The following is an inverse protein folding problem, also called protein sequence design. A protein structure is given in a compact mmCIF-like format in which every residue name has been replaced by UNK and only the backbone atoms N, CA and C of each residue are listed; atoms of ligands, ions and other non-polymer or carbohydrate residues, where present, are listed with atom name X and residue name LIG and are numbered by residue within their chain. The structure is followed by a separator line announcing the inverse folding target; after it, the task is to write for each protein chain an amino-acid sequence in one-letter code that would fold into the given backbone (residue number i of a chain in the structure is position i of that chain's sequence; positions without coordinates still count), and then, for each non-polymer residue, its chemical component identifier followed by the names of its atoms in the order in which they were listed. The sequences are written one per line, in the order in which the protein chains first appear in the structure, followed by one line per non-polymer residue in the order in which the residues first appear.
data_IF_284583684193
#
_entry.id   IF_284583684193
#
_cell.length_a   1.000
_cell.length_b   1.000
_cell.length_c   1.000
_cell.angle_alpha   90.00
_cell.angle_beta   90.00
_cell.angle_gamma   90.00
#
_symmetry.space_group_name_H-M   'P 1'
#
loop_
_entity.id
_entity.type
_entity.pdbx_description
1 polymer ?
#
# COMPACT_ATOMS: atom_id res chain seq x y z
N UNK A 1 -0.12 24.78 32.52
CA UNK A 1 0.84 23.87 32.15
C UNK A 1 1.51 22.76 32.61
N UNK A 2 1.13 21.73 31.83
CA UNK A 2 1.15 20.65 31.65
C UNK A 2 1.82 19.67 30.47
N UNK A 3 2.51 20.59 29.77
CA UNK A 3 3.35 20.16 28.58
C UNK A 3 3.77 18.86 28.45
N UNK A 4 3.32 17.28 28.69
CA UNK A 4 3.67 16.51 28.94
C UNK A 4 3.45 15.88 26.98
N UNK A 5 4.46 15.77 26.72
CA UNK A 5 5.18 15.21 25.36
C UNK A 5 4.89 13.76 25.68
N UNK A 6 3.63 12.76 24.76
CA UNK A 6 3.84 11.22 24.83
C UNK A 6 4.81 11.18 23.70
N UNK A 7 5.82 10.98 24.22
CA UNK A 7 6.57 10.29 23.59
C UNK A 7 6.62 8.83 23.01
N UNK A 8 5.60 8.36 22.01
CA UNK A 8 5.53 7.10 21.65
C UNK A 8 7.33 6.45 21.16
N UNK A 9 7.35 5.96 22.96
CA UNK A 9 8.86 5.30 22.88
C UNK A 9 8.85 3.71 22.66
N UNK A 10 8.72 3.56 21.13
CA UNK A 10 9.27 2.63 20.65
C UNK A 10 10.39 1.69 21.09
N UNK A 11 11.09 1.68 22.12
CA UNK A 11 11.98 1.12 22.51
C UNK A 11 11.82 0.75 24.09
N UNK A 12 11.42 0.03 23.94
CA UNK A 12 11.06 -1.30 25.70
C UNK A 12 12.66 -2.43 25.32
N UNK A 13 13.12 -2.43 26.50
CA UNK A 13 14.05 -3.10 26.30
C UNK A 13 13.79 -5.17 26.04
N UNK A 14 12.56 -4.87 26.34
CA UNK A 14 11.65 -6.38 26.55
C UNK A 14 11.34 -6.38 25.43
N UNK A 15 11.36 -5.44 23.98
CA UNK A 15 10.65 -5.97 22.60
C UNK A 15 10.92 -6.91 21.72
N UNK A 16 10.06 -7.41 21.10
CA UNK A 16 10.08 -8.61 19.90
C UNK A 16 10.74 -8.09 18.78
N UNK A 17 11.07 -8.31 18.01
CA UNK A 17 12.51 -7.67 16.86
C UNK A 17 11.04 -7.34 15.78
N UNK A 18 9.78 -7.37 15.78
CA UNK A 18 8.14 -7.35 15.20
C UNK A 18 8.46 -5.40 15.66
N UNK A 19 8.61 -5.20 16.84
CA UNK A 19 8.33 -3.66 17.34
C UNK A 19 9.49 -2.81 16.13
N UNK A 20 10.65 -3.18 15.39
CA UNK A 20 11.29 -2.50 14.45
C UNK A 20 10.35 -1.82 13.24
N UNK A 21 9.42 -2.95 12.98
CA UNK A 21 7.80 -2.25 12.37
C UNK A 21 6.80 -1.75 12.75
N UNK A 22 6.70 -1.06 13.98
CA UNK A 22 6.02 -0.14 14.73
C UNK A 22 5.55 0.79 13.88
N UNK A 23 6.51 1.52 13.28
CA UNK A 23 6.74 2.81 12.30
C UNK A 23 5.58 2.82 11.33
N UNK A 24 5.93 1.47 10.61
CA UNK A 24 4.92 1.27 9.59
C UNK A 24 3.69 0.72 9.90
N UNK A 25 3.52 -0.36 10.79
CA UNK A 25 1.92 -0.87 11.31
C UNK A 25 1.16 0.21 12.10
N UNK A 26 1.87 1.23 12.66
CA UNK A 26 1.05 1.90 13.40
C UNK A 26 0.97 3.68 12.79
N UNK A 27 1.40 3.36 11.48
CA UNK A 27 1.43 4.84 10.52
C UNK A 27 -0.26 5.44 10.71
N UNK A 28 -0.10 6.76 11.12
CA UNK A 28 -1.64 6.53 11.08
C UNK A 28 -2.49 6.68 9.22
N UNK A 29 -1.63 7.30 8.64
CA UNK A 29 -1.90 6.80 6.91
C UNK A 29 -2.26 5.75 6.72
N UNK A 30 -1.51 4.66 6.87
CA UNK A 30 -1.23 3.51 6.56
C UNK A 30 -3.16 2.65 6.66
N UNK A 31 -3.00 2.90 8.42
CA UNK A 31 -4.57 2.88 8.83
C UNK A 31 -5.65 3.30 8.56
N UNK A 32 -5.43 4.73 8.11
CA UNK A 32 -6.12 5.28 7.14
C UNK A 32 -6.86 4.53 5.80
N UNK A 33 -5.23 4.58 5.45
CA UNK A 33 -5.76 3.64 3.83
C UNK A 33 -6.82 2.42 4.03
N UNK A 34 -6.50 1.99 4.98
CA UNK A 34 -7.28 0.28 4.94
C UNK A 34 -8.50 0.82 5.33
N UNK A 35 -8.84 1.51 6.30
CA UNK A 35 -10.17 1.92 6.55
C UNK A 35 -11.18 2.52 5.20
N UNK A 36 -10.56 3.25 4.90
CA UNK A 36 -10.72 4.01 3.53
C UNK A 36 -11.17 3.16 2.66
N UNK A 37 -10.18 1.89 1.97
CA UNK A 37 -10.44 0.58 1.41
C UNK A 37 -11.75 -0.32 1.69
N UNK A 38 -12.29 -0.37 2.67
CA UNK A 38 -12.97 -0.97 3.33
C UNK A 38 -14.38 -0.10 3.56
N UNK A 39 -14.25 1.12 3.26
CA UNK A 39 -15.20 2.29 3.28
C UNK A 39 -15.92 2.02 1.72
N UNK A 40 -14.87 2.12 0.68
CA UNK A 40 -15.16 2.20 -0.52
C UNK A 40 -15.61 0.85 -1.34
N UNK A 41 -15.41 -0.82 -0.98
CA UNK A 41 -15.23 -1.27 -1.15
C UNK A 41 -16.09 -2.69 0.29
N UNK A 42 -17.30 -1.62 0.72
CA UNK A 42 -17.98 -2.71 1.62
C UNK A 42 -18.66 -3.76 1.33
N UNK A 43 -17.95 -5.26 2.12
CA UNK A 43 -17.80 -6.74 2.43
C UNK A 43 -19.39 -6.58 2.30
N UNK A 44 -20.43 -5.92 2.80
CA UNK A 44 -21.49 -6.27 2.98
C UNK A 44 -22.51 -5.92 2.14
N UNK A 45 -21.99 -4.62 1.47
CA UNK A 45 -22.53 -4.17 0.51
C UNK A 45 -23.29 -5.32 -0.98
N UNK A 46 -24.57 -5.22 -1.08
CA UNK A 46 -25.03 -6.06 -2.51
C UNK A 46 -25.16 -4.84 -3.65
N UNK A 47 -24.24 -5.06 -4.56
CA UNK A 47 -24.22 -4.09 -5.42
C UNK A 47 -25.82 -4.13 -6.76
N UNK A 48 -26.14 -5.56 -6.50
CA UNK A 48 -27.63 -5.94 -7.01
C UNK A 48 -28.82 -4.90 -6.49
N UNK A 49 -28.70 -4.54 -5.08
CA UNK A 49 -29.84 -3.61 -4.83
C UNK A 49 -29.18 -2.01 -4.32
N UNK A 50 -27.72 -1.83 -4.92
CA UNK A 50 -27.56 -0.44 -5.46
C UNK A 50 -26.95 -0.08 -6.65
N UNK A 51 -27.86 -0.17 -7.52
CA UNK A 51 -27.14 -0.28 -8.90
C UNK A 51 -26.78 0.88 -9.90
N UNK A 52 -26.40 1.79 -8.95
CA UNK A 52 -25.34 3.30 -9.08
C UNK A 52 -24.43 2.99 -8.84
N UNK A 53 -23.93 1.82 -7.99
CA UNK A 53 -22.55 1.65 -7.24
C UNK A 53 -22.19 0.21 -8.24
N UNK A 54 -21.38 0.56 -9.33
CA UNK A 54 -20.84 -0.54 -10.35
C UNK A 54 -19.28 -0.83 -9.31
N UNK A 55 -18.92 -1.82 -9.49
CA UNK A 55 -17.26 -2.09 -8.66
C UNK A 55 -16.89 -2.73 -9.96
N UNK A 56 -16.03 -2.40 -11.10
CA UNK A 56 -15.24 -2.77 -11.69
C UNK A 56 -14.59 -3.55 -10.60
N UNK A 57 -14.65 -5.60 -11.86
CA UNK A 57 -13.61 -6.45 -11.06
C UNK A 57 -13.44 -6.42 -9.55
N UNK A 58 -14.10 -5.82 -8.83
CA UNK A 58 -14.16 -5.60 -7.37
C UNK A 58 -13.18 -6.89 -6.67
N UNK A 59 -13.13 -7.99 -7.11
CA UNK A 59 -12.81 -9.54 -6.46
C UNK A 59 -11.14 -9.69 -6.72
N UNK A 60 -10.40 -9.09 -8.03
CA UNK A 60 -9.37 -8.78 -8.79
C UNK A 60 -8.50 -7.81 -8.29
N UNK A 61 -9.45 -6.37 -7.88
CA UNK A 61 -8.82 -5.54 -6.98
C UNK A 61 -8.98 -5.56 -5.59
N UNK A 62 -9.92 -6.54 -5.29
CA UNK A 62 -9.53 -6.90 -3.80
C UNK A 62 -8.39 -7.68 -3.55
N UNK A 63 -8.12 -8.53 -4.43
CA UNK A 63 -6.64 -9.56 -3.66
C UNK A 63 -5.25 -8.34 -4.47
N UNK A 64 -5.46 -7.78 -5.51
CA UNK A 64 -4.48 -6.66 -5.65
C UNK A 64 -3.89 -5.73 -4.37
N UNK A 65 -4.88 -5.35 -3.95
CA UNK A 65 -4.80 -4.09 -3.07
C UNK A 65 -4.17 -5.08 -1.71
N UNK A 66 -4.82 -6.28 -1.20
CA UNK A 66 -4.52 -6.90 -0.39
C UNK A 66 -3.04 -7.37 -0.27
N UNK A 67 -2.48 -7.88 -1.80
CA UNK A 67 -1.66 -8.52 -1.95
C UNK A 67 -0.37 -6.86 -1.99
N UNK A 68 -0.45 -6.05 -2.91
CA UNK A 68 0.02 -4.65 -2.69
C UNK A 68 0.68 -4.58 -0.78
N UNK A 69 -0.36 -4.36 -0.47
CA UNK A 69 -0.16 -4.02 1.17
C UNK A 69 0.77 -4.94 1.44
N UNK A 70 0.68 -6.01 1.48
CA UNK A 70 1.15 -7.39 2.11
C UNK A 70 3.23 -7.40 1.16
N UNK A 71 2.72 -6.88 -0.03
CA UNK A 71 4.54 -6.91 -0.50
C UNK A 71 5.35 -5.82 0.29
N UNK A 72 4.31 -4.75 0.21
CA UNK A 72 4.91 -3.46 0.94
C UNK A 72 5.24 -3.13 2.68
N UNK A 73 5.05 -4.36 3.23
CA UNK A 73 4.92 -4.72 4.04
C UNK A 73 6.19 -5.59 4.41
N UNK A 74 6.29 -7.28 3.40
CA UNK A 74 7.80 -7.68 3.63
C UNK A 74 8.95 -6.82 2.86
N UNK A 75 8.38 -5.93 2.18
CA UNK A 75 9.87 -5.06 1.84
C UNK A 75 10.00 -4.24 3.41
N UNK A 76 9.12 -3.86 4.47
CA UNK A 76 9.84 -3.30 5.28
C UNK A 76 10.42 -4.21 6.19
N UNK A 77 9.75 -5.30 6.43
CA UNK A 77 10.73 -6.61 6.55
C UNK A 77 12.05 -6.57 6.53
N UNK A 78 12.34 -6.72 5.13
CA UNK A 78 13.38 -6.66 4.58
C UNK A 78 14.54 -5.81 5.12
N UNK A 79 14.31 -5.00 4.92
CA UNK A 79 14.57 -3.17 5.79
C UNK A 79 15.22 -3.77 7.04
N UNK A 80 14.34 -4.01 7.53
CA UNK A 80 14.80 -4.36 9.03
C UNK A 80 15.51 -5.73 9.39
N UNK A 81 16.06 -6.70 8.48
CA UNK A 81 16.91 -7.57 8.58
C UNK A 81 15.59 -8.75 9.51
N UNK A 82 14.28 -8.44 8.64
CA UNK A 82 13.49 -9.92 9.21
C UNK A 82 13.10 -10.61 8.43
N UNK A 83 12.62 -12.00 8.77
CA UNK A 83 12.66 -13.15 7.80
C UNK A 83 11.28 -12.53 7.12
N UNK A 84 11.14 -13.04 6.21
CA UNK A 84 9.64 -13.50 5.74
C UNK A 84 8.68 -14.03 6.84
N UNK A 85 7.34 -12.86 6.16
CA UNK A 85 6.29 -13.26 7.57
C UNK A 85 6.18 -14.96 7.24
N UNK A 86 5.90 -15.71 8.28
CA UNK A 86 4.84 -17.18 8.58
C UNK A 86 3.65 -16.59 8.01
N UNK A 87 2.65 -17.92 7.02
CA UNK A 87 2.15 -18.17 7.14
C UNK A 87 1.06 -18.07 8.37
N UNK A 88 -0.16 -17.84 8.54
CA UNK A 88 -1.07 -18.47 10.06
C UNK A 88 -1.86 -19.48 9.68
N UNK A 89 -1.14 -20.53 10.46
CA UNK A 89 -2.11 -21.54 10.79
C UNK A 89 -2.88 -22.21 11.93
N UNK A 90 -3.72 -22.42 11.76
CA UNK A 90 -4.90 -22.62 12.54
C UNK A 90 -4.57 -23.16 13.88
N UNK A 91 -3.97 -24.05 13.46
CA UNK A 91 -3.18 -25.49 14.59
C UNK A 91 -1.63 -25.19 15.43
N UNK A 92 -1.01 -23.44 14.83
CA UNK A 92 0.03 -23.67 15.40
C UNK A 92 -0.02 -22.38 15.67
N UNK A 93 1.43 -22.64 16.94
CA UNK A 93 1.27 -21.46 17.48
C UNK A 93 1.64 -20.11 16.73
N UNK A 94 0.58 -18.73 16.76
CA UNK A 94 1.15 -17.65 16.46
C UNK A 94 2.53 -16.88 17.35
N UNK A 95 3.89 -17.09 17.51
CA UNK A 95 5.02 -17.19 17.54
C UNK A 95 4.92 -15.49 18.31
N UNK A 96 4.86 -14.60 18.02
CA UNK A 96 4.52 -13.08 18.17
C UNK A 96 3.16 -12.52 18.69
N UNK A 97 3.01 -12.63 19.88
CA UNK A 97 1.66 -11.74 20.54
C UNK A 97 1.65 -10.21 20.22
N UNK A 98 1.05 -9.36 21.17
CA UNK A 98 0.44 -8.11 20.49
C UNK A 98 0.00 -7.65 21.82
N UNK A 99 0.44 -6.22 22.41
CA UNK A 99 -0.42 -5.56 23.38
C UNK A 99 -1.08 -4.08 22.54
N UNK A 100 -2.26 -3.98 22.48
CA UNK A 100 -2.63 -2.79 21.65
C UNK A 100 -2.39 -1.80 22.23
N UNK A 101 -2.02 -1.55 23.75
CA UNK A 101 -1.64 -0.33 24.47
C UNK A 101 -3.18 0.83 24.47
N UNK A 102 -3.89 0.52 23.57
CA UNK A 102 -5.56 1.04 23.55
C UNK A 102 -6.37 0.95 24.19
N UNK A 103 -7.51 2.12 24.13
CA UNK A 103 -8.49 1.91 24.83
C UNK A 103 -9.89 2.05 23.79
N UNK A 104 -11.12 1.43 23.71
CA UNK A 104 -12.22 1.76 23.16
C UNK A 104 -12.61 3.24 23.38
N UNK A 105 -13.08 4.08 22.78
CA UNK A 105 -13.88 5.22 23.09
C UNK A 105 -14.60 5.61 24.59
N UNK A 106 -15.32 4.48 25.34
CA UNK A 106 -15.37 3.89 26.56
C UNK A 106 -14.57 4.03 27.34
N UNK A 107 -13.10 3.99 27.48
CA UNK A 107 -12.15 3.57 28.65
C UNK A 107 -11.79 2.22 28.86
N UNK A 108 -12.35 1.16 27.84
CA UNK A 108 -12.34 -0.13 28.01
C UNK A 108 -10.58 -0.46 27.05
N UNK A 109 -10.16 -1.37 27.52
CA UNK A 109 -9.01 -1.74 27.22
C UNK A 109 -9.46 -2.54 26.00
N UNK A 110 -8.21 -2.28 24.43
CA UNK A 110 -8.17 -3.82 23.47
C UNK A 110 -7.62 -4.69 24.13
N UNK A 111 -8.32 -6.29 23.91
CA UNK A 111 -7.82 -7.16 24.42
C UNK A 111 -6.32 -7.35 23.67
N UNK A 112 -4.95 -7.86 24.91
CA UNK A 112 -3.78 -7.91 23.75
C UNK A 112 -4.04 -9.78 23.76
N UNK A 113 -3.23 -10.04 22.51
CA UNK A 113 -2.81 -11.54 22.38
C UNK A 113 -1.39 -11.89 22.95
N UNK A 114 -1.34 -12.96 23.49
CA UNK A 114 -0.44 -13.86 23.94
C UNK A 114 0.85 -13.78 23.04
N UNK A 115 1.87 -14.07 23.27
CA UNK A 115 2.72 -14.93 22.67
C UNK A 115 2.28 -16.13 22.37
N UNK A 116 2.60 -16.68 21.22
CA UNK A 116 2.42 -18.50 21.22
C UNK A 116 0.98 -18.91 21.33
N UNK A 117 -0.10 -18.06 21.06
CA UNK A 117 -1.42 -18.42 20.98
C UNK A 117 -1.53 -19.12 20.24
N UNK A 118 -2.31 -20.54 20.28
CA UNK A 118 -3.10 -21.44 18.86
C UNK A 118 -4.46 -20.96 18.88
N UNK A 119 -4.97 -20.52 17.34
CA UNK A 119 -6.25 -19.80 17.29
C UNK A 119 -6.91 -21.42 17.50
N UNK A 120 -6.98 -22.27 17.27
CA UNK A 120 -7.64 -23.62 17.10
C UNK A 120 -8.27 -23.78 18.69
N UNK A 121 -7.05 -23.45 19.20
CA UNK A 121 -6.98 -23.48 20.80
C UNK A 121 -8.33 -22.72 21.44
N UNK A 122 -7.89 -21.56 21.13
CA UNK A 122 -8.09 -20.42 22.15
C UNK A 122 -9.96 -20.56 21.20
N UNK A 123 -9.91 -20.24 19.75
CA UNK A 123 -11.62 -20.22 19.22
C UNK A 123 -11.99 -21.31 18.25
N UNK A 124 -12.23 -22.62 18.78
CA UNK A 124 -12.44 -23.61 18.15
C UNK A 124 -13.28 -23.87 17.32
N UNK A 125 -14.52 -23.15 17.76
CA UNK A 125 -15.68 -23.02 16.94
C UNK A 125 -15.65 -22.02 15.97
N UNK A 126 -15.29 -20.65 16.02
CA UNK A 126 -14.88 -19.42 15.27
C UNK A 126 -13.81 -20.43 13.73
N UNK A 127 -13.15 -21.10 14.56
CA UNK A 127 -11.43 -21.85 13.36
C UNK A 127 -12.37 -22.69 12.88
N UNK A 128 -13.19 -23.41 13.18
CA UNK A 128 -14.09 -24.66 12.54
C UNK A 128 -14.67 -23.17 11.35
N UNK A 129 -15.57 -22.53 11.75
CA UNK A 129 -16.80 -21.65 10.72
C UNK A 129 -15.53 -21.37 9.14
N UNK A 130 -14.06 -20.69 9.99
CA UNK A 130 -13.39 -20.13 8.77
C UNK A 130 -12.77 -21.48 8.22
N UNK A 131 -12.20 -22.57 8.43
CA UNK A 131 -11.53 -23.65 8.08
C UNK A 131 -12.87 -24.29 7.17
N UNK A 132 -14.32 -24.08 7.52
CA UNK A 132 -15.13 -24.78 6.39
C UNK A 132 -15.45 -23.70 5.07
N UNK A 133 -15.63 -22.24 5.40
CA UNK A 133 -15.38 -21.49 4.77
C UNK A 133 -14.51 -21.84 3.85
N UNK A 134 -12.76 -21.59 3.82
CA UNK A 134 -11.21 -22.05 3.34
C UNK A 134 -11.70 -22.65 2.66
N UNK A 135 -12.13 -24.29 3.12
CA UNK A 135 -12.78 -25.47 2.45
C UNK A 135 -13.61 -25.42 1.26
N UNK A 136 -14.53 -24.61 1.79
CA UNK A 136 -15.60 -24.41 0.33
C UNK A 136 -15.24 -23.23 -0.83
N UNK A 137 -14.32 -22.50 -0.33
CA UNK A 137 -13.53 -21.85 -1.31
C UNK A 137 -12.76 -22.46 -2.50
N UNK A 138 -11.69 -23.30 -1.59
CA UNK A 138 -11.09 -24.22 -1.86
C UNK A 138 -11.11 -25.30 -2.90
N UNK A 139 -12.61 -25.72 -2.29
CA UNK A 139 -13.02 -27.11 -3.10
C UNK A 139 -14.23 -26.77 -4.22
N UNK A 140 -14.60 -25.27 -3.85
CA UNK A 140 -16.07 -24.21 -4.69
C UNK A 140 -15.24 -23.06 -4.70
N UNK A 141 -15.26 -22.18 -5.93
CA UNK A 141 -15.26 -21.00 -6.01
C UNK A 141 -16.67 -20.84 -6.20
N UNK A 142 -17.50 -20.15 -5.10
CA UNK A 142 -18.66 -19.48 -5.31
C UNK A 142 -18.56 -19.52 -3.43
N UNK A 143 -19.44 -18.00 -3.19
CA UNK A 143 -20.48 -17.33 -2.00
C UNK A 143 -19.44 -17.27 -0.39
N UNK A 144 -19.17 -15.83 -0.68
CA UNK A 144 -19.00 -15.28 0.55
C UNK A 144 -19.93 -15.01 2.02
N UNK A 145 -19.36 -15.35 2.80
CA UNK A 145 -20.01 -14.35 4.23
C UNK A 145 -19.29 -14.50 5.66
N UNK A 146 -19.13 -13.31 6.30
CA UNK A 146 -18.38 -13.40 7.94
C UNK A 146 -19.18 -12.45 8.59
N UNK A 147 -19.68 -12.85 9.72
CA UNK A 147 -20.24 -12.01 10.42
C UNK A 147 -19.20 -11.72 12.10
N UNK A 148 -19.40 -10.68 12.97
CA UNK A 148 -18.93 -9.98 14.26
C UNK A 148 -17.76 -10.93 15.38
N UNK A 149 -17.43 -9.96 15.85
CA UNK A 149 -16.24 -10.49 16.39
C UNK A 149 -15.96 -9.36 17.72
N UNK A 150 -15.29 -9.98 18.75
CA UNK A 150 -15.29 -9.41 19.69
C UNK A 150 -14.54 -8.06 19.83
N UNK A 151 -14.18 -6.79 20.13
CA UNK A 151 -13.21 -5.91 20.08
C UNK A 151 -11.81 -6.02 20.39
N UNK A 152 -10.71 -6.28 19.65
CA UNK A 152 -9.91 -6.59 19.44
C UNK A 152 -8.72 -5.41 18.08
N UNK A 153 -7.61 -5.54 18.17
CA UNK A 153 -6.96 -4.75 17.09
C UNK A 153 -7.43 -5.44 16.18
N UNK A 154 -7.41 -6.58 15.53
CA UNK A 154 -7.92 -7.36 14.76
C UNK A 154 -9.09 -7.25 14.21
N UNK A 155 -10.35 -6.74 15.03
CA UNK A 155 -11.61 -6.56 14.63
C UNK A 155 -11.84 -5.15 14.35
N UNK A 156 -10.94 -4.01 14.59
CA UNK A 156 -11.30 -2.64 14.07
C UNK A 156 -10.14 -2.09 12.93
N UNK A 157 -11.14 -1.38 11.86
CA UNK A 157 -10.30 -1.66 10.68
C UNK A 157 -9.07 -0.61 10.72
N UNK A 158 -9.20 0.57 11.47
CA UNK A 158 -8.26 1.46 11.80
C UNK A 158 -6.85 0.84 12.87
N UNK A 159 -7.06 -0.14 13.38
CA UNK A 159 -6.31 -0.78 13.80
C UNK A 159 -5.54 -2.30 13.69
N UNK A 160 -6.06 -2.52 12.49
CA UNK A 160 -6.30 -4.32 12.53
C UNK A 160 -4.73 -4.32 11.82
N UNK A 161 -4.13 -3.30 11.21
CA UNK A 161 -2.55 -3.19 10.75
C UNK A 161 -1.57 -3.08 11.83
N UNK A 162 -1.84 -3.05 12.69
CA UNK A 162 -0.87 -2.65 14.36
C UNK A 162 -0.29 -4.06 14.74
N UNK A 163 -1.35 -5.21 14.08
CA UNK A 163 -1.02 -6.22 14.76
C UNK A 163 -0.59 -7.46 13.97
N UNK A 164 0.92 -7.79 14.12
CA UNK A 164 1.78 -8.35 13.28
C UNK A 164 1.24 -9.57 12.68
N UNK A 165 -0.07 -10.61 13.49
CA UNK A 165 -1.01 -11.40 12.88
C UNK A 165 -2.11 -11.06 11.84
N UNK A 166 -2.37 -9.92 11.99
CA UNK A 166 -2.69 -9.21 10.84
C UNK A 166 -2.44 -10.00 9.06
N UNK A 167 -0.68 -9.38 9.67
CA UNK A 167 -0.03 -10.10 8.06
C UNK A 167 0.67 -11.57 8.04
N UNK A 168 0.09 -12.24 9.21
CA UNK A 168 0.10 -13.56 8.66
C UNK A 168 -1.14 -14.31 8.18
N UNK A 169 -2.22 -13.53 8.51
CA UNK A 169 -3.43 -13.85 8.13
C UNK A 169 -3.84 -13.17 6.41
N UNK A 170 -3.02 -12.05 6.40
CA UNK A 170 -3.30 -11.71 4.78
C UNK A 170 -2.33 -12.46 3.91
N UNK A 171 -0.94 -12.94 4.42
CA UNK A 171 -0.33 -13.72 3.94
C UNK A 171 -0.98 -15.53 3.42
N UNK A 172 -1.72 -15.90 4.79
CA UNK A 172 -2.70 -17.24 4.49
C UNK A 172 -4.03 -17.00 3.55
N UNK A 173 -4.25 -15.28 3.46
CA UNK A 173 -5.43 -15.34 2.37
C UNK A 173 -4.71 -15.26 1.15
N UNK A 174 -3.86 -14.66 0.67
CA UNK A 174 -3.02 -14.33 -0.33
C UNK A 174 -2.50 -15.32 -1.30
N UNK A 175 -2.25 -16.78 -0.43
CA UNK A 175 -2.27 -17.86 -0.55
C UNK A 175 -3.42 -18.85 -1.36
N UNK A 176 -4.41 -18.54 -0.73
CA UNK A 176 -5.68 -18.84 -1.51
C UNK A 176 -5.78 -18.43 -2.44
N UNK A 177 -5.90 -17.16 -2.94
CA UNK A 177 -5.55 -16.45 -4.14
C UNK A 177 -5.08 -17.28 -5.11
N UNK A 178 -3.78 -17.36 -4.40
CA UNK A 178 -2.72 -18.05 -5.84
C UNK A 178 -2.82 -19.13 -6.09
N UNK A 179 -3.43 -19.81 -4.76
CA UNK A 179 -3.49 -21.14 -5.34
C UNK A 179 -4.86 -21.55 -6.19
N UNK A 180 -5.43 -20.36 -7.10
CA UNK A 180 -6.30 -20.23 -7.99
C UNK A 180 -4.96 -19.81 -9.14
N UNK A 181 -4.52 -18.86 -8.95
CA UNK A 181 -3.60 -18.17 -9.87
C UNK A 181 -2.65 -19.46 -10.53
N UNK A 182 -2.06 -20.68 -9.70
CA UNK A 182 -1.01 -21.88 -9.95
C UNK A 182 -1.94 -22.49 -11.36
N UNK A 183 -3.23 -22.64 -11.43
CA UNK A 183 -4.08 -23.35 -12.45
C UNK A 183 -4.09 -21.73 -13.62
N UNK A 184 -3.43 -20.81 -13.89
CA UNK A 184 -3.03 -19.99 -15.01
C UNK A 184 -1.86 -19.97 -15.76
N UNK A 185 -2.34 -20.13 -17.12
CA UNK A 185 -1.13 -19.92 -17.42
C UNK A 185 0.15 -19.16 -17.19
N UNK A 186 1.44 -19.22 -16.98
CA UNK A 186 2.57 -18.40 -17.12
C UNK A 186 2.52 -17.42 -18.15
N UNK A 187 2.61 -16.13 -18.37
CA UNK A 187 2.75 -15.45 -19.45
C UNK A 187 3.98 -15.52 -20.74
N UNK A 188 3.62 -15.64 -21.62
CA UNK A 188 4.62 -15.95 -22.73
C UNK A 188 5.31 -15.02 -23.34
N UNK A 189 6.58 -14.73 -23.86
CA UNK A 189 7.54 -13.77 -24.46
C UNK A 189 6.27 -12.56 -25.16
N UNK A 190 5.35 -13.37 -26.26
CA UNK A 190 4.46 -12.74 -26.99
C UNK A 190 3.27 -12.12 -26.35
N UNK A 191 3.32 -12.28 -25.16
CA UNK A 191 1.85 -11.64 -24.20
C UNK A 191 2.85 -10.60 -23.82
N UNK A 192 3.59 -10.69 -23.07
CA UNK A 192 4.64 -9.17 -22.74
C UNK A 192 5.27 -8.70 -23.89
N UNK A 193 5.42 -9.04 -24.94
CA UNK A 193 6.34 -8.07 -26.41
C UNK A 193 5.26 -6.81 -26.67
N UNK A 194 5.90 -5.91 -27.09
CA UNK A 194 5.24 -4.75 -27.04
C UNK A 194 6.23 -4.39 -28.57
N UNK A 195 6.29 -5.05 -29.67
CA UNK A 195 7.37 -5.08 -30.82
C UNK A 195 7.67 -3.53 -31.45
N UNK A 196 7.05 -3.30 -31.20
CA UNK A 196 7.11 -1.32 -31.96
C UNK A 196 7.54 -0.74 -31.28
N UNK A 197 8.25 -1.29 -30.02
CA UNK A 197 8.95 -0.60 -28.87
C UNK A 197 9.85 -0.74 -28.03
N UNK A 198 10.40 0.25 -27.84
CA UNK A 198 11.90 -0.30 -27.02
C UNK A 198 11.91 0.60 -26.25
N UNK A 199 12.38 0.16 -24.64
CA UNK A 199 12.72 0.97 -23.49
C UNK A 199 14.01 1.14 -23.40
N UNK A 200 15.16 1.70 -23.86
CA UNK A 200 16.26 2.13 -24.25
C UNK A 200 17.35 2.43 -23.10
N UNK A 201 17.19 3.11 -22.10
CA UNK A 201 17.43 3.17 -20.93
C UNK A 201 16.88 3.72 -19.73
N UNK A 202 16.93 3.55 -19.11
CA UNK A 202 16.35 4.20 -17.39
C UNK A 202 16.85 4.80 -16.35
N UNK A 203 17.12 6.03 -16.29
CA UNK A 203 18.07 6.34 -15.41
C UNK A 203 16.76 7.09 -14.28
N UNK A 204 17.33 6.86 -12.89
CA UNK A 204 16.43 7.37 -12.14
C UNK A 204 17.51 7.76 -10.42
N UNK A 205 17.03 8.92 -10.34
CA UNK A 205 17.52 9.98 -9.23
C UNK A 205 17.86 8.71 -7.98
N UNK A 206 18.56 9.60 -7.33
CA UNK A 206 19.05 9.16 -6.24
C UNK A 206 17.76 8.98 -5.28
N UNK A 207 17.63 7.99 -4.19
CA UNK A 207 16.46 7.37 -3.07
C UNK A 207 17.16 7.70 -1.79
N UNK A 208 16.36 8.00 -0.93
CA UNK A 208 16.60 8.53 0.24
C UNK A 208 15.30 8.58 0.98
N UNK A 209 15.09 7.69 1.76
CA UNK A 209 14.01 7.85 3.21
C UNK A 209 14.71 8.30 4.25
N UNK A 210 13.81 8.54 5.22
CA UNK A 210 14.13 9.52 6.48
C UNK A 210 13.12 9.77 7.16
N UNK A 211 12.87 10.25 8.58
CA UNK A 211 12.26 10.07 9.44
C UNK A 211 11.99 11.49 9.47
N UNK A 212 10.67 12.00 9.62
CA UNK A 212 10.10 12.82 9.99
C UNK A 212 9.01 13.14 10.85
N UNK A 213 9.01 14.79 11.48
CA UNK A 213 7.63 14.61 12.48
C UNK A 213 6.61 14.61 11.90
N UNK A 214 5.48 14.54 12.28
CA UNK A 214 4.23 14.65 11.70
C UNK A 214 3.12 15.43 12.77
N UNK A 215 2.27 16.24 12.97
CA UNK A 215 1.55 16.79 13.54
C UNK A 215 0.09 16.52 13.04
N UNK A 216 -0.19 15.68 14.34
CA UNK A 216 -2.20 15.36 14.23
C UNK A 216 -2.87 16.05 15.17
N UNK A 217 -3.93 16.70 14.80
CA UNK A 217 -4.73 17.27 15.89
C UNK A 217 -5.65 15.86 16.69
N UNK A 218 -5.29 15.89 17.92
CA UNK A 218 -6.37 14.85 18.61
C UNK A 218 -7.14 15.67 19.48
N UNK A 219 -7.83 16.37 19.43
CA UNK A 219 -8.57 17.63 19.94
C UNK A 219 -9.93 16.64 20.24
N UNK A 220 -10.35 16.01 19.26
CA UNK A 220 -11.21 15.14 19.37
C UNK A 220 -11.60 13.72 19.84
N UNK A 221 -10.42 13.38 20.53
CA UNK A 221 -9.97 12.47 21.40
C UNK A 221 -9.92 12.61 22.88
N UNK A 222 -10.06 13.91 23.11
CA UNK A 222 -10.00 14.19 24.75
C UNK A 222 -11.39 14.69 25.06
N UNK A 223 -12.21 14.23 26.05
CA UNK A 223 -13.23 15.07 26.26
C UNK A 223 -13.48 16.42 26.78
N UNK A 224 -14.45 17.71 26.57
CA UNK A 224 -14.09 19.00 26.46
C UNK A 224 -15.37 19.15 26.93
N UNK A 225 -15.45 19.55 28.28
CA UNK A 225 -16.76 19.89 29.23
C UNK A 225 -17.58 20.73 28.03
N UNK A 226 -17.03 21.83 27.81
CA UNK A 226 -18.36 23.08 27.07
C UNK A 226 -18.15 23.26 25.50
N UNK A 227 -18.96 22.82 24.59
CA UNK A 227 -18.38 23.47 23.20
C UNK A 227 -17.98 24.55 22.73
N UNK A 228 -18.23 25.54 23.72
CA UNK A 228 -17.03 26.84 23.31
C UNK A 228 -15.80 26.66 23.37
N UNK A 229 -15.11 25.47 24.54
CA UNK A 229 -14.09 25.35 25.17
C UNK A 229 -13.03 24.70 23.73
N UNK A 230 -14.02 23.79 22.84
CA UNK A 230 -13.61 23.14 21.69
C UNK A 230 -13.05 24.35 20.65
N UNK A 231 -13.03 25.47 20.90
CA UNK A 231 -12.56 26.62 19.64
C UNK A 231 -11.27 27.14 20.41
N UNK A 232 -11.32 26.86 21.85
CA UNK A 232 -10.07 27.38 22.38
C UNK A 232 -9.04 26.56 22.58
N UNK A 233 -9.30 25.59 22.64
CA UNK A 233 -8.08 24.10 23.28
C UNK A 233 -7.95 23.18 21.83
N UNK A 234 -6.55 23.21 21.89
CA UNK A 234 -6.30 22.68 20.00
C UNK A 234 -4.94 21.97 21.19
N UNK A 235 -5.51 20.36 21.16
CA UNK A 235 -4.74 19.22 21.32
C UNK A 235 -3.65 18.59 20.16
N UNK A 236 -2.61 18.20 20.07
CA UNK A 236 -1.81 17.76 19.14
C UNK A 236 -0.51 16.68 19.16
N UNK A 237 -1.44 15.53 19.05
CA UNK A 237 -0.15 14.51 18.77
C UNK A 237 1.36 14.83 17.65
N UNK A 238 2.57 14.66 18.15
CA UNK A 238 3.75 14.28 17.22
C UNK A 238 3.94 13.28 16.82
N UNK A 239 4.07 12.38 16.13
CA UNK A 239 4.61 11.24 15.68
C UNK A 239 6.19 11.12 14.42
N UNK A 240 6.93 10.47 14.81
CA UNK A 240 8.14 10.40 13.70
C UNK A 240 7.63 8.89 12.66
N UNK A 241 7.27 9.62 11.46
CA UNK A 241 6.69 8.41 10.36
C UNK A 241 7.98 8.53 9.55
N UNK A 242 8.06 7.35 8.87
CA UNK A 242 8.51 7.35 7.40
C UNK A 242 8.80 8.63 6.17
N UNK A 243 9.44 8.73 5.36
CA UNK A 243 9.21 9.65 4.46
C UNK A 243 10.43 9.62 3.41
N UNK A 244 10.32 10.06 2.29
CA UNK A 244 11.24 10.20 1.31
C UNK A 244 11.83 11.49 0.10
N UNK A 245 12.77 11.41 0.27
CA UNK A 245 12.81 12.95 -0.78
C UNK A 245 12.21 12.12 -2.36
N UNK A 246 11.44 13.46 -2.43
CA UNK A 246 10.98 13.12 -4.08
C UNK A 246 12.31 12.92 -5.33
N UNK A 247 11.99 11.76 -5.63
CA UNK A 247 13.07 11.89 -7.13
C UNK A 247 12.37 11.57 -8.53
N UNK A 248 13.35 11.58 -9.26
CA UNK A 248 12.75 11.54 -10.61
C UNK A 248 13.31 10.28 -11.46
N UNK A 249 12.89 9.64 -12.17
CA UNK A 249 12.87 8.83 -13.16
C UNK A 249 13.03 9.28 -14.87
N UNK A 250 13.97 9.13 -15.59
CA UNK A 250 13.96 9.21 -16.86
C UNK A 250 14.57 7.96 -17.69
N UNK A 251 13.46 7.99 -18.65
CA UNK A 251 13.65 6.50 -19.82
C UNK A 251 13.80 7.27 -21.17
N UNK A 252 14.54 6.92 -22.42
CA UNK A 252 14.52 6.49 -23.62
C UNK A 252 13.62 5.44 -24.24
N UNK A 253 12.54 6.28 -24.96
CA UNK A 253 11.96 4.75 -25.86
C UNK A 253 12.21 4.76 -27.24
N UNK A 254 12.31 4.34 -27.58
CA UNK A 254 12.00 4.31 -29.60
C UNK A 254 11.02 4.00 -29.74
N UNK A 255 10.37 4.09 -30.26
CA UNK A 255 9.24 3.53 -31.21
C UNK A 255 9.13 3.84 -32.87
N UNK A 256 8.69 2.73 -33.40
CA UNK A 256 8.67 2.68 -35.15
C UNK A 256 7.76 3.85 -35.38
N UNK A 257 6.35 3.72 -34.85
CA UNK A 257 5.22 4.25 -34.82
C UNK A 257 4.81 5.32 -33.96
N UNK A 258 3.53 6.05 -34.14
CA UNK A 258 2.71 6.87 -33.37
C UNK A 258 2.20 6.27 -33.04
N UNK A 259 2.30 6.15 -31.77
CA UNK A 259 1.59 5.13 -30.41
C UNK A 259 1.26 5.11 -29.44
N UNK A 260 0.00 4.98 -28.68
CA UNK A 260 -0.71 5.48 -27.46
C UNK A 260 0.29 4.14 -26.69
N UNK A 261 0.94 4.24 -25.31
CA UNK A 261 1.24 3.36 -24.48
C UNK A 261 0.77 3.61 -23.42
N UNK A 262 0.81 2.36 -22.03
CA UNK A 262 0.81 2.49 -20.73
C UNK A 262 2.30 1.76 -20.07
N UNK A 263 2.84 2.99 -19.47
CA UNK A 263 3.97 2.76 -18.34
C UNK A 263 3.57 2.68 -17.28
N UNK A 264 4.01 0.97 -16.83
CA UNK A 264 4.15 0.71 -15.49
C UNK A 264 5.35 -0.02 -15.24
N UNK A 265 5.29 1.11 -13.50
CA UNK A 265 7.06 1.06 -13.00
C UNK A 265 6.88 0.30 -11.11
N UNK A 266 7.54 -0.61 -11.53
CA UNK A 266 7.32 -1.33 -10.05
C UNK A 266 8.93 -1.23 -9.37
N UNK A 267 8.75 -1.22 -7.97
CA UNK A 267 9.69 -1.95 -7.26
C UNK A 267 9.69 -2.89 -6.38
N UNK A 268 10.43 -4.21 -6.52
CA UNK A 268 10.89 -5.04 -5.93
C UNK A 268 11.82 -5.35 -4.87
N UNK A 269 11.88 -6.33 -4.20
CA UNK A 269 13.52 -6.89 -3.56
C UNK A 269 14.27 -7.73 -4.73
N UNK A 270 15.72 -7.35 -4.60
CA UNK A 270 16.48 -8.18 -5.20
C UNK A 270 16.92 -9.22 -4.42
N UNK A 271 17.19 -9.31 -3.42
CA UNK A 271 17.48 -10.26 -2.02
C UNK A 271 16.66 -10.18 -0.75
N UNK A 272 16.67 -11.25 -0.09
CA UNK A 272 16.05 -11.82 1.05
C UNK A 272 16.78 -10.87 2.18
N UNK A 273 16.06 -10.96 3.18
CA UNK A 273 16.16 -10.55 4.83
C UNK A 273 17.47 -10.79 4.84
N UNK A 274 18.75 -12.36 4.58
CA UNK A 274 19.65 -12.56 4.75
C UNK A 274 20.71 -11.84 3.52
N UNK A 275 20.49 -10.96 2.60
CA UNK A 275 20.51 -10.35 1.84
C UNK A 275 21.38 -11.43 0.62
N UNK A 276 20.62 -12.72 0.40
CA UNK A 276 20.43 -14.45 -1.11
C UNK A 276 20.04 -13.33 -1.77
N UNK A 277 20.32 -13.71 -3.20
CA UNK A 277 19.71 -13.36 -4.55
C UNK A 277 18.49 -14.44 -4.71
N UNK A 278 17.25 -13.33 -4.82
CA UNK A 278 16.36 -14.21 -5.24
C UNK A 278 16.35 -14.33 -6.28
N UNK A 279 15.29 -15.51 -7.01
CA UNK A 279 14.99 -15.65 -7.93
C UNK A 279 13.42 -14.77 -8.62
N UNK A 280 13.34 -14.66 -9.79
CA UNK A 280 12.26 -13.09 -10.28
C UNK A 280 11.12 -14.05 -9.38
N UNK A 281 10.67 -15.60 -9.49
CA UNK A 281 9.26 -15.90 -8.73
C UNK A 281 9.26 -15.99 -7.01
N UNK A 282 10.48 -15.88 -6.65
CA UNK A 282 10.64 -15.92 -5.43
C UNK A 282 10.63 -14.11 -5.15
N UNK A 283 10.79 -13.78 -6.03
CA UNK A 283 10.63 -12.05 -5.35
C UNK A 283 8.73 -11.19 -6.12
N UNK A 284 8.76 -12.18 -6.65
CA UNK A 284 7.70 -11.77 -7.39
C UNK A 284 6.10 -10.85 -6.48
N UNK A 285 5.90 -11.66 -5.74
CA UNK A 285 4.79 -11.08 -4.96
C UNK A 285 5.15 -10.33 -3.59
N UNK A 286 6.43 -9.82 -3.68
CA UNK A 286 7.34 -8.49 -3.25
C UNK A 286 7.48 -7.17 -4.11
N UNK A 287 6.93 -7.23 -5.36
CA UNK A 287 7.07 -6.36 -6.43
C UNK A 287 5.77 -5.25 -5.87
N UNK A 288 5.81 -3.92 -5.55
CA UNK A 288 4.79 -3.17 -5.67
C UNK A 288 4.91 -2.04 -6.58
N UNK A 289 3.37 -1.97 -7.39
CA UNK A 289 2.98 -0.97 -8.97
C UNK A 289 3.30 0.59 -7.89
N UNK A 290 4.48 1.01 -8.44
CA UNK A 290 4.78 2.30 -7.92
C UNK A 290 4.07 3.64 -8.50
N UNK A 291 3.48 3.06 -10.11
CA UNK A 291 3.05 3.86 -10.99
C UNK A 291 2.71 3.38 -11.93
N UNK A 292 1.50 4.09 -12.52
CA UNK A 292 0.83 3.86 -13.67
C UNK A 292 0.37 4.91 -14.84
N UNK A 293 0.91 5.02 -15.73
CA UNK A 293 0.62 6.62 -16.83
C UNK A 293 0.67 5.96 -18.66
N UNK A 294 -0.34 6.53 -19.04
CA UNK A 294 -0.37 6.26 -20.19
C UNK A 294 0.67 7.58 -21.02
N UNK A 295 1.02 7.37 -22.21
CA UNK A 295 2.43 8.02 -22.72
C UNK A 295 1.88 7.66 -24.32
N UNK A 296 1.86 9.23 -25.18
CA UNK A 296 2.09 8.92 -26.20
C UNK A 296 3.29 8.74 -27.16
N UNK A 297 3.78 8.23 -27.85
CA UNK A 297 4.78 7.77 -28.36
C UNK A 297 4.99 8.40 -29.80
N UNK A 298 5.96 9.29 -30.03
CA UNK A 298 5.72 9.51 -31.93
C UNK A 298 7.12 8.59 -32.16
N UNK A 299 6.96 8.43 -33.66
CA UNK A 299 7.84 7.11 -34.13
C UNK A 299 9.45 7.90 -34.07
N UNK A 300 10.24 7.24 -33.43
CA UNK A 300 12.00 7.83 -33.45
C UNK A 300 12.05 7.49 -32.02
N UNK A 301 12.91 8.58 -31.57
CA UNK A 301 13.48 8.77 -29.86
C UNK A 301 12.21 9.53 -28.82
N UNK A 302 11.93 8.89 -27.88
CA UNK A 302 11.02 9.50 -27.10
C UNK A 302 11.86 9.77 -25.59
N UNK A 303 11.88 10.88 -25.46
CA UNK A 303 12.22 11.18 -23.37
C UNK A 303 10.71 11.50 -22.90
N UNK A 304 11.28 10.51 -21.42
CA UNK A 304 9.75 10.20 -21.04
C UNK A 304 10.88 10.74 -19.73
N UNK A 305 10.44 11.56 -18.86
CA UNK A 305 10.80 12.22 -17.59
C UNK A 305 9.68 12.22 -16.81
N UNK A 306 9.95 11.74 -15.30
CA UNK A 306 8.58 11.47 -14.48
C UNK A 306 9.11 11.63 -12.93
N UNK A 307 8.70 12.58 -12.12
CA UNK A 307 8.86 13.11 -10.98
C UNK A 307 7.36 11.97 -9.89
N UNK A 308 8.51 11.61 -8.84
CA UNK A 308 7.70 10.47 -7.89
C UNK A 308 6.10 11.41 -7.58
N UNK A 309 6.08 12.35 -7.29
CA UNK A 309 4.87 12.94 -7.19
C UNK A 309 3.46 13.08 -7.93
N UNK A 310 4.01 12.61 -9.45
CA UNK A 310 2.90 12.78 -10.05
C UNK A 310 2.47 11.59 -10.29
N UNK A 311 2.61 10.47 -9.35
CA UNK A 311 2.05 8.80 -9.53
C UNK A 311 0.90 9.02 -8.65
N UNK A 312 0.30 8.59 -9.70
CA UNK A 312 -1.55 8.17 -9.50
C UNK A 312 -2.01 7.25 -8.50
N UNK A 313 -0.79 6.51 -8.07
CA UNK A 313 -0.69 5.48 -7.03
C UNK A 313 -0.92 5.54 -5.58
N UNK A 314 -0.38 6.92 -5.34
CA UNK A 314 -0.13 7.16 -4.08
C UNK A 314 -0.97 8.37 -3.48
N UNK A 315 -1.17 8.52 -2.37
CA UNK A 315 -1.85 9.87 -1.81
C UNK A 315 -0.74 10.83 -0.81
N UNK A 316 -0.87 12.10 -0.96
CA UNK A 316 -0.16 12.84 0.19
C UNK A 316 -1.42 13.15 1.36
N UNK A 317 -0.31 13.13 2.63
CA UNK A 317 -0.98 13.70 3.44
C UNK A 317 -2.55 14.49 3.55
N UNK A 318 -3.68 14.65 4.45
CA UNK A 318 -4.84 14.67 4.24
C UNK A 318 -4.90 16.54 4.77
N UNK A 319 -5.61 17.17 4.83
CA UNK A 319 -5.74 18.28 5.48
C UNK A 319 -6.48 17.92 6.42
N UNK A 320 -6.11 18.45 8.01
CA UNK A 320 -6.20 18.53 9.28
C UNK A 320 -8.00 19.26 9.19
N UNK A 321 -8.80 18.47 9.98
CA UNK A 321 -10.03 19.07 10.68
C UNK A 321 -10.33 20.76 10.67
N UNK A 322 -9.09 20.96 11.68
CA UNK A 322 -9.05 22.09 12.35
C UNK A 322 -8.63 23.08 11.08
N UNK A 323 -7.77 22.86 9.91
CA UNK A 323 -7.36 23.66 8.49
C UNK A 323 -8.53 24.08 7.89
N UNK A 324 -9.19 22.76 7.63
CA UNK A 324 -10.58 22.54 6.48
C UNK A 324 -11.46 23.54 7.11
N UNK A 325 -11.66 23.72 8.71
CA UNK A 325 -12.88 24.06 9.03
C UNK A 325 -12.48 25.62 9.48
N UNK A 326 -11.06 26.08 9.67
CA UNK A 326 -11.27 27.57 9.58
C UNK A 326 -10.91 27.93 8.00
N UNK A 327 -10.42 27.45 6.91
CA UNK A 327 -10.84 27.10 5.92
C UNK A 327 -12.88 27.88 5.55
N UNK A 328 -13.20 27.37 6.07
CA UNK A 328 -14.45 27.33 5.77
C UNK A 328 -15.20 28.53 6.64
N UNK A 329 -14.89 28.89 7.65
CA UNK A 329 -14.98 29.69 8.88
C UNK A 329 -14.41 31.39 8.22
N UNK A 330 -13.45 31.17 7.62
CA UNK A 330 -13.04 32.54 6.62
C UNK A 330 -13.86 32.46 5.57
N UNK A 331 -14.16 31.60 4.60
CA UNK A 331 -15.21 31.71 3.48
C UNK A 331 -16.29 32.73 3.70
N UNK A 332 -16.90 32.32 4.70
CA UNK A 332 -18.29 32.63 5.25
C UNK A 332 -17.80 34.02 6.15
N UNK A 333 -17.12 34.02 6.10
CA UNK A 333 -16.45 35.28 7.11
C UNK A 333 -16.10 36.74 5.62
N UNK A 334 -15.51 36.29 5.49
CA UNK A 334 -14.65 37.38 3.98
C UNK A 334 -16.32 37.06 2.81
N UNK A 335 -16.77 36.15 2.56
CA UNK A 335 -18.19 36.21 1.29
C UNK A 335 -17.24 35.58 0.06
N UNK A 336 -15.92 35.40 0.17
CA UNK A 336 -15.19 34.51 -0.57
C UNK A 336 -16.14 32.85 -1.19
N UNK A 337 -15.80 32.82 -2.94
CA UNK A 337 -16.05 31.35 -2.77
C UNK A 337 -15.07 30.29 -2.46
N UNK A 338 -15.83 29.41 -1.78
CA UNK A 338 -15.02 27.76 -1.25
C UNK A 338 -15.04 27.26 -2.68
N UNK A 339 -14.03 26.97 -2.40
CA UNK A 339 -13.38 26.27 -3.96
C UNK A 339 -12.75 25.00 -2.78
N UNK A 340 -13.73 23.67 -3.53
CA UNK A 340 -13.56 22.47 -2.95
C UNK A 340 -12.21 21.53 -3.99
N UNK A 341 -10.65 21.76 -2.90
CA UNK A 341 -10.07 21.75 -3.23
C UNK A 341 -9.59 20.02 -3.21
N UNK A 342 -10.31 19.38 -2.01
CA UNK A 342 -10.79 18.00 -1.79
C UNK A 342 -11.34 17.23 -3.23
N UNK A 343 -10.50 16.49 -3.95
CA UNK A 343 -10.97 15.39 -4.58
C UNK A 343 -10.60 14.54 -3.60
N UNK A 344 -11.58 13.57 -3.16
CA UNK A 344 -11.57 12.05 -2.68
C UNK A 344 -10.27 11.30 -3.05
N UNK A 345 -9.09 11.61 -2.17
CA UNK A 345 -8.24 10.77 -2.05
C UNK A 345 -7.85 9.34 -1.72
N UNK A 346 -7.96 8.43 -2.76
CA UNK A 346 -7.59 7.16 -2.23
C UNK A 346 -6.02 6.51 -2.89
N UNK A 347 -5.59 5.78 -2.13
CA UNK A 347 -4.20 5.26 -2.12
C UNK A 347 -3.18 4.86 -1.34
N UNK A 348 -2.25 4.51 -0.99
CA UNK A 348 -1.62 4.12 -0.40
C UNK A 348 -0.80 5.60 0.08
N UNK A 349 -0.44 6.20 1.27
CA UNK A 349 0.32 7.21 1.53
C UNK A 349 1.85 7.30 0.92
N UNK A 350 1.89 8.51 0.34
CA UNK A 350 3.20 8.64 -0.78
C UNK A 350 4.63 8.56 -0.33
N UNK A 351 4.49 8.65 1.45
CA UNK A 351 5.90 7.73 2.33
C UNK A 351 6.16 6.39 2.27
N UNK A 352 5.37 5.55 1.55
CA UNK A 352 5.55 4.48 1.49
C UNK A 352 5.78 4.35 0.14
N UNK A 353 6.20 5.05 -0.88
CA UNK A 353 6.42 5.01 -1.96
C UNK A 353 7.61 3.65 -2.07
N UNK A 354 8.62 4.11 -1.07
CA UNK A 354 9.68 3.96 -0.97
C UNK A 354 9.72 2.81 0.60
N UNK A 355 10.26 2.14 0.43
CA UNK A 355 11.02 0.98 1.97
C UNK A 355 11.76 1.79 2.53
N UNK A 356 12.37 1.40 4.07
CA UNK A 356 13.04 2.21 4.89
C UNK A 356 14.58 1.72 3.96
N UNK A 357 15.33 2.69 3.85
CA UNK A 357 16.69 2.13 2.86
C UNK A 357 17.49 1.80 4.73
N UNK A 358 18.75 1.45 3.76
CA UNK A 358 19.86 1.19 4.65
C UNK A 358 21.25 2.88 4.60
N UNK A 359 21.87 2.91 6.04
CA UNK A 359 22.47 3.82 5.90
C UNK A 359 23.86 3.81 4.50
N UNK A 360 24.29 2.38 4.52
CA UNK A 360 24.73 1.95 3.40
C UNK A 360 24.44 1.68 1.72
N UNK A 361 23.08 2.10 2.29
CA UNK A 361 22.23 1.75 0.70
C UNK A 361 21.83 0.09 0.71
N UNK A 362 20.50 0.11 0.08
CA UNK A 362 19.99 -1.27 0.07
C UNK A 362 19.87 -1.62 -1.03
N UNK A 363 19.95 -2.73 -2.13
CA UNK A 363 19.39 -2.86 -3.74
C UNK A 363 17.94 -3.57 -3.65
N UNK A 364 17.34 -2.76 -4.50
CA UNK A 364 15.84 -3.10 -4.94
C UNK A 364 16.03 -3.07 -6.63
N UNK A 365 15.24 -3.78 -7.16
CA UNK A 365 14.94 -3.88 -8.34
C UNK A 365 13.97 -2.95 -9.02
N UNK A 366 13.68 -1.49 -9.82
CA UNK A 366 13.04 -1.48 -10.28
C UNK A 366 12.27 -1.91 -11.76
N UNK A 367 11.78 -2.34 -12.05
CA UNK A 367 10.89 -2.95 -13.16
C UNK A 367 10.29 -1.84 -14.02
N UNK A 368 10.68 -1.34 -15.23
CA UNK A 368 9.14 -0.84 -16.12
C UNK A 368 8.97 -1.57 -17.56
N UNK A 369 8.09 -1.69 -17.61
CA UNK A 369 7.33 -2.53 -18.64
C UNK A 369 6.24 -1.06 -19.31
N UNK A 370 6.27 -1.32 -20.76
CA UNK A 370 5.61 -0.11 -21.64
C UNK A 370 4.68 -1.51 -22.45
N UNK A 371 3.45 -0.83 -22.44
CA UNK A 371 2.30 -2.07 -22.97
C UNK A 371 1.21 -1.34 -23.82
N UNK A 372 0.76 -1.71 -25.43
CA UNK A 372 -0.35 -1.00 -25.82
C UNK A 372 -1.39 -0.39 -25.02
N UNK A 373 -1.69 0.89 -25.30
CA UNK A 373 -2.67 1.90 -24.79
C UNK A 373 -3.72 1.87 -26.00
N UNK A 374 -4.97 1.69 -25.67
CA UNK A 374 -6.28 2.19 -26.59
C UNK A 374 -6.79 3.52 -26.19
N UNK A 375 -6.45 4.02 -24.91
CA UNK A 375 -7.89 4.84 -24.41
C UNK A 375 -9.16 4.54 -24.46
N UNK A 376 -9.61 3.62 -24.84
CA UNK A 376 -11.71 3.30 -25.19
C UNK A 376 -12.14 3.11 -23.85
N UNK A 377 -11.34 2.77 -22.75
CA UNK A 377 -11.97 2.33 -21.79
C UNK A 377 -12.04 3.72 -20.76
N UNK A 378 -12.04 4.73 -20.81
CA UNK A 378 -12.36 6.36 -20.71
C UNK A 378 -13.59 6.42 -20.40
N UNK A 379 -14.81 5.78 -21.22
CA UNK A 379 -16.05 5.90 -21.80
C UNK A 379 -16.80 5.03 -20.73
N UNK A 380 -16.40 4.44 -19.98
CA UNK A 380 -17.23 3.47 -18.98
C UNK A 380 -17.74 4.65 -17.87
N UNK A 381 -19.05 5.33 -17.94
CA UNK A 381 -19.30 6.63 -17.03
C UNK A 381 -19.69 5.94 -15.67
N UNK A 382 -18.58 5.68 -15.29
CA UNK A 382 -18.07 5.84 -13.65
C UNK A 382 -18.88 6.97 -13.09
N UNK A 383 -19.13 6.76 -11.43
CA UNK A 383 -19.02 8.04 -10.84
C UNK A 383 -18.04 8.74 -10.40
N UNK A 384 -17.60 9.91 -11.32
CA UNK A 384 -16.43 11.01 -11.16
C UNK A 384 -15.52 10.76 -10.08
N UNK A 385 -16.38 10.81 -8.84
CA UNK A 385 -15.60 10.40 -7.64
C UNK A 385 -14.42 9.14 -7.70
N UNK A 386 -14.64 8.10 -8.06
CA UNK A 386 -13.41 7.06 -8.23
C UNK A 386 -12.36 7.09 -9.66
N UNK A 387 -12.62 8.34 -10.50
CA UNK A 387 -11.80 8.07 -11.73
C UNK A 387 -10.55 8.39 -11.85
N UNK A 388 -9.98 8.66 -11.13
CA UNK A 388 -8.74 9.22 -10.70
C UNK A 388 -7.47 8.55 -9.52
N UNK A 389 -8.50 6.91 -9.45
CA UNK A 389 -7.04 6.09 -8.51
C UNK A 389 -6.75 5.02 -9.02
N UNK A 390 -5.88 4.71 -9.79
CA UNK A 390 -4.91 3.69 -10.77
C UNK A 390 -4.94 2.63 -9.34
N UNK A 391 -4.78 2.98 -7.71
CA UNK A 391 -4.22 1.91 -6.73
C UNK A 391 -5.80 1.38 -6.35
N UNK A 392 -6.94 2.24 -6.34
CA UNK A 392 -7.56 1.98 -5.58
C UNK A 392 -9.44 1.38 -6.85
N UNK A 393 -8.76 0.98 -8.20
CA UNK A 393 -9.59 0.24 -9.13
C UNK A 393 -10.10 1.42 -9.54
N UNK A 394 -9.97 2.80 -9.95
CA UNK A 394 -10.34 3.70 -10.86
C UNK A 394 -10.29 2.97 -12.25
N UNK A 395 -11.36 3.31 -13.35
CA UNK A 395 -11.63 2.66 -14.51
C UNK A 395 -10.11 3.45 -15.04
N UNK A 396 -10.18 5.01 -15.19
CA UNK A 396 -9.73 5.67 -16.08
C UNK A 396 -8.22 5.16 -16.83
N UNK A 397 -8.14 4.25 -16.68
CA UNK A 397 -6.62 4.10 -17.06
C UNK A 397 -6.37 2.12 -17.10
N UNK A 398 -7.86 1.57 -17.19
CA UNK A 398 -7.70 0.14 -17.67
C UNK A 398 -7.45 0.33 -19.20
N UNK A 399 -6.86 -0.54 -19.37
CA UNK A 399 -5.75 -1.16 -20.33
C UNK A 399 -6.28 -2.41 -21.01
N UNK A 400 -7.04 -3.35 -20.36
CA UNK A 400 -7.51 -4.72 -20.47
C UNK A 400 -6.62 -5.56 -19.67
N UNK A 401 -5.39 -5.44 -19.09
CA UNK A 401 -5.01 -6.21 -18.00
C UNK A 401 -5.50 -6.00 -17.28
N UNK A 402 -4.73 -7.56 -16.35
CA UNK A 402 -4.97 -7.49 -15.16
C UNK A 402 -4.61 -6.94 -13.80
N UNK A 403 -5.43 -6.70 -13.02
CA UNK A 403 -4.61 -5.75 -11.50
C UNK A 403 -2.94 -6.61 -11.23
N UNK A 404 -1.86 -5.66 -11.23
CA UNK A 404 -0.91 -6.57 -10.86
C UNK A 404 0.28 -7.10 -11.96
N UNK A 405 -0.88 -6.69 -13.09
CA UNK A 405 0.35 -7.19 -14.55
C UNK A 405 1.58 -6.68 -14.70
N UNK A 406 2.99 -7.24 -14.94
CA UNK A 406 2.96 -8.55 -15.39
C UNK A 406 2.99 -9.88 -13.98
N UNK A 407 3.19 -9.12 -12.58
CA UNK A 407 3.56 -10.18 -11.41
C UNK A 407 2.61 -10.80 -10.87
N UNK A 408 1.26 -10.70 -11.23
CA UNK A 408 0.07 -11.26 -11.35
C UNK A 408 0.09 -12.90 -11.00
N UNK A 409 0.55 -13.62 -11.80
CA UNK A 409 1.02 -14.79 -12.60
C UNK A 409 2.21 -15.37 -12.15
N UNK A 410 2.43 -17.01 -11.78
CA UNK A 410 3.66 -17.25 -11.76
C UNK A 410 4.69 -16.90 -12.95
N UNK A 411 6.07 -17.22 -12.53
CA UNK A 411 6.96 -17.19 -13.62
C UNK A 411 7.93 -18.14 -13.57
N UNK A 412 7.91 -18.82 -14.59
CA UNK A 412 8.97 -19.89 -14.57
C UNK A 412 10.04 -19.62 -15.29
N UNK A 413 10.14 -18.69 -16.13
CA UNK A 413 11.50 -18.41 -16.90
C UNK A 413 12.16 -16.95 -16.61
N UNK A 414 12.35 -16.19 -16.44
CA UNK A 414 12.95 -15.10 -16.06
C UNK A 414 13.11 -14.01 -17.79
N UNK A 415 13.46 -14.72 -18.27
CA UNK A 415 13.90 -14.79 -20.00
C UNK A 415 12.68 -14.08 -20.20
N UNK A 416 11.36 -14.62 -20.03
CA UNK A 416 10.05 -13.80 -20.46
C UNK A 416 9.81 -12.66 -19.85
N UNK A 417 10.78 -12.04 -19.47
CA UNK A 417 10.39 -10.49 -18.52
C UNK A 417 11.07 -9.84 -19.47
N UNK A 418 12.43 -10.47 -19.87
CA UNK A 418 13.55 -9.59 -20.95
C UNK A 418 12.97 -9.26 -21.93
N UNK A 419 12.14 -8.55 -22.25
CA UNK A 419 11.64 -7.83 -23.65
C UNK A 419 12.27 -6.57 -23.89
N UNK A 420 11.96 -6.00 -25.21
CA UNK A 420 12.53 -4.83 -25.61
C UNK A 420 11.81 -3.94 -24.77
N UNK A 421 10.34 -4.05 -25.05
CA UNK A 421 9.87 -2.96 -23.99
C UNK A 421 9.49 -3.41 -22.77
N UNK A 422 10.72 -3.68 -21.84
CA UNK A 422 10.69 -3.85 -20.39
C UNK A 422 12.16 -3.75 -20.29
N UNK A 423 12.31 -3.14 -18.80
CA UNK A 423 13.81 -2.92 -18.51
C UNK A 423 13.84 -2.93 -16.58
N UNK A 424 14.61 -4.01 -16.22
CA UNK A 424 14.76 -3.64 -14.78
C UNK A 424 16.08 -3.33 -14.54
N UNK A 425 16.64 -2.17 -13.57
CA UNK A 425 17.09 -1.32 -13.10
C UNK A 425 17.06 -1.68 -11.66
N UNK A 426 18.91 -1.92 -11.42
CA UNK A 426 19.39 -1.89 -9.83
C UNK A 426 19.07 -0.58 -8.82
N UNK A 427 18.41 -0.55 -7.84
CA UNK A 427 18.58 0.78 -7.21
C UNK A 427 18.91 0.98 -6.02
N UNK A 428 19.50 1.53 -5.35
CA UNK A 428 19.59 1.88 -4.20
C UNK A 428 19.22 3.02 -3.40
N UNK A 429 18.79 2.47 -2.32
CA UNK A 429 17.41 2.93 -1.73
C UNK A 429 18.69 3.07 0.08
N UNK A 430 18.78 4.77 0.11
CA UNK A 430 19.63 5.22 1.36
C UNK A 430 18.59 5.21 2.54
N UNK A 431 19.09 5.28 3.73
CA UNK A 431 18.32 6.26 4.60
C UNK A 431 19.41 7.57 5.55
N UNK A 432 18.69 8.24 5.29
CA UNK A 432 19.62 9.51 5.66
C UNK A 432 18.73 9.97 7.48
N UNK A 433 19.82 10.59 7.82
CA UNK A 433 19.37 11.17 9.27
C UNK A 433 18.92 12.31 9.15
N UNK A 434 17.89 12.36 9.57
CA UNK A 434 16.73 13.89 9.58
C UNK A 434 18.15 15.41 9.05
N UNK A 435 18.93 15.29 10.14
CA UNK A 435 20.22 16.67 10.31
C UNK A 435 21.09 16.62 8.49
N UNK A 436 21.19 15.30 7.85
CA UNK A 436 21.74 15.23 6.91
C UNK A 436 21.06 15.42 5.72
N UNK A 437 19.95 15.65 5.65
CA UNK A 437 18.74 15.53 5.05
C UNK A 437 19.26 17.19 3.77
N UNK A 438 20.01 18.27 4.31
CA UNK A 438 19.83 19.14 3.62
C UNK A 438 21.90 19.12 3.21
N UNK A 439 22.54 18.62 4.22
CA UNK A 439 23.74 18.08 3.38
C UNK A 439 24.73 18.42 2.06
N UNK A 440 24.80 19.12 1.36
CA UNK A 440 25.37 18.83 -0.23
C UNK A 440 26.42 17.62 0.19
N UNK A 441 25.94 16.71 -1.00
CA UNK A 441 26.83 15.40 -0.91
C UNK A 441 28.45 15.66 -0.81
N UNK A 442 29.03 16.00 -0.66
CA UNK A 442 30.45 16.11 -0.65
C UNK A 442 31.11 15.13 -1.64
N UNK A 443 31.35 15.66 -2.77
CA UNK A 443 32.36 15.40 -3.44
C UNK A 443 33.41 14.39 -3.35
#
# INVERSE_FOLDING_TARGET
MFGGVVLSSHDSPFSHLEERLSYFREDVGLNDYLAQMALLYPTWMDTAKYPKVNYFRRGELYYYMVQQVYARYAMERTANFLPKTEMLMWDHPIKVGYNPRTTTPHGRPLLPRANYMVPKEFNPHGVWKVERIERIVLDALDSGLLYNLVPSAMATLLVMSRDPAFYQLLHRLINIFQHHKEFMPCYTKKELSFPSVKIDTLDVGPLATYFDYFDMSVTNGIPIPAGKDYKDYHYTMRQRRLNHKSFTYKMSISSDENIDAMIRVFIGPKYDSEERPLTLEQARMGFVEIDRFPVKLSSGENMIERNSKESAAFTGDQESFAALYKRVETCITTKEPFYVTESFHCGLPERFMLPKGWHSGFTYQMFVIATPFDGKASSMAYDRYLDNYVACGGPKYYDGKPYGFPFDRRIDYKDVFHQANSIFKDVKIYHKDESDLNRPEHQ
#
